data_IF_754883130729
#
_entry.id   IF_754883130729
#
_cell.length_a   1.000
_cell.length_b   1.000
_cell.length_c   1.000
_cell.angle_alpha   90.00
_cell.angle_beta   90.00
_cell.angle_gamma   90.00
#
_symmetry.space_group_name_H-M   'P 1'
#
loop_
_entity.id
_entity.type
_entity.pdbx_description
1 polymer ?
#
# COMPACT_ATOMS: atom_id res chain seq x y z
N UNK A 1 15.33 -48.82 29.41
CA UNK A 1 15.99 -47.66 29.23
C UNK A 1 15.04 -46.46 29.25
N UNK A 2 14.78 -45.93 30.58
CA UNK A 2 13.67 -44.66 30.23
C UNK A 2 14.19 -43.35 30.27
N UNK A 3 14.01 -42.83 28.87
CA UNK A 3 14.08 -41.81 28.64
C UNK A 3 13.38 -40.61 29.07
N UNK A 4 14.02 -39.85 30.32
CA UNK A 4 13.77 -39.15 31.31
C UNK A 4 13.15 -37.92 30.34
N UNK A 5 11.59 -37.37 30.99
CA UNK A 5 11.25 -36.19 30.52
C UNK A 5 12.10 -34.71 30.83
N UNK A 6 12.86 -34.31 30.16
CA UNK A 6 13.78 -33.05 30.50
C UNK A 6 12.47 -31.69 30.75
N UNK A 7 12.82 -31.33 32.05
CA UNK A 7 12.07 -30.22 32.41
C UNK A 7 13.20 -29.18 31.40
N UNK A 8 12.63 -27.96 31.02
CA UNK A 8 13.12 -26.67 29.87
C UNK A 8 12.65 -25.68 31.42
N UNK A 9 13.43 -25.12 31.90
CA UNK A 9 12.96 -23.63 32.84
C UNK A 9 11.70 -23.43 32.36
N UNK A 10 11.20 -22.81 32.39
CA UNK A 10 9.71 -21.80 32.35
C UNK A 10 8.27 -22.77 32.39
N UNK A 11 8.18 -24.38 33.00
CA UNK A 11 6.76 -24.92 32.98
C UNK A 11 6.17 -25.56 31.65
N UNK A 12 7.96 -26.27 31.08
CA UNK A 12 7.52 -26.39 29.45
C UNK A 12 7.88 -27.65 29.74
N UNK A 13 6.55 -28.54 29.48
CA UNK A 13 7.02 -30.47 29.35
C UNK A 13 6.98 -30.79 27.70
N UNK A 14 7.97 -31.92 27.65
CA UNK A 14 7.42 -32.35 26.55
C UNK A 14 8.02 -34.04 26.27
N UNK A 15 7.41 -34.74 25.24
CA UNK A 15 7.13 -36.25 25.17
C UNK A 15 7.35 -36.20 23.55
N UNK A 16 7.91 -37.49 23.42
CA UNK A 16 8.22 -37.87 21.84
C UNK A 16 7.82 -39.34 21.86
N UNK A 17 6.71 -39.02 20.60
CA UNK A 17 6.15 -40.30 20.46
C UNK A 17 6.87 -41.55 19.86
N UNK A 18 7.78 -41.87 20.28
CA UNK A 18 8.56 -43.06 19.57
C UNK A 18 8.11 -44.41 19.89
N UNK A 19 7.31 -44.51 20.66
CA UNK A 19 7.21 -45.67 21.34
C UNK A 19 7.07 -45.85 22.87
N UNK A 20 7.86 -45.09 23.35
CA UNK A 20 7.50 -45.19 24.44
C UNK A 20 6.48 -44.52 25.36
N UNK A 21 6.28 -45.08 26.90
CA UNK A 21 4.97 -45.02 27.34
C UNK A 21 4.30 -43.71 27.57
N UNK A 22 3.51 -43.38 27.13
CA UNK A 22 2.40 -42.19 26.92
C UNK A 22 2.32 -41.44 28.60
N UNK A 23 2.44 -40.45 28.80
CA UNK A 23 2.54 -39.73 30.04
C UNK A 23 1.18 -39.43 29.97
N UNK A 24 0.58 -39.53 31.53
CA UNK A 24 -0.51 -39.04 31.84
C UNK A 24 -1.27 -37.56 31.68
N UNK A 25 -0.52 -36.11 31.43
CA UNK A 25 -0.67 -35.20 30.95
C UNK A 25 -1.18 -35.49 29.56
N UNK A 26 -0.63 -36.18 28.77
CA UNK A 26 -0.92 -36.22 27.41
C UNK A 26 -2.32 -37.55 26.97
N UNK A 27 -2.24 -38.58 27.97
CA UNK A 27 -3.19 -39.52 28.11
C UNK A 27 -4.88 -38.86 28.64
N UNK A 28 -4.52 -37.96 29.37
CA UNK A 28 -6.03 -37.44 29.85
C UNK A 28 -6.51 -36.36 29.02
N UNK A 29 -5.94 -35.94 27.61
CA UNK A 29 -6.44 -35.08 26.76
C UNK A 29 -6.21 -35.73 25.14
N UNK A 30 -6.30 -37.07 25.04
CA UNK A 30 -6.34 -37.45 23.76
C UNK A 30 -7.47 -37.40 23.47
N UNK A 31 -8.02 -36.75 22.49
CA UNK A 31 -9.46 -37.11 21.59
C UNK A 31 -10.06 -38.14 20.82
N UNK A 32 -8.97 -38.78 20.40
CA UNK A 32 -9.34 -40.29 19.85
C UNK A 32 -8.65 -41.36 20.69
N UNK A 33 -8.82 -42.82 20.55
CA UNK A 33 -8.12 -43.36 20.91
C UNK A 33 -6.53 -43.71 19.69
N UNK A 34 -5.29 -43.88 20.66
CA UNK A 34 -4.08 -44.81 19.76
C UNK A 34 -4.37 -45.89 18.60
N UNK A 35 -4.23 -45.25 17.02
CA UNK A 35 -4.83 -46.05 16.53
C UNK A 35 -3.70 -46.98 15.77
N UNK A 36 -3.75 -47.79 15.07
CA UNK A 36 -2.21 -49.37 15.13
C UNK A 36 -1.07 -48.65 14.28
N UNK A 37 -1.03 -47.78 13.58
CA UNK A 37 -0.01 -47.05 12.90
C UNK A 37 0.51 -45.90 14.18
N UNK A 38 0.11 -45.76 15.74
CA UNK A 38 0.77 -45.19 16.66
C UNK A 38 1.14 -43.78 17.06
N UNK A 39 -0.54 -42.87 16.17
CA UNK A 39 -0.88 -41.89 15.42
C UNK A 39 -2.42 -41.98 16.84
N UNK A 40 -2.08 -40.74 17.34
CA UNK A 40 -3.98 -40.14 18.11
C UNK A 40 -3.41 -38.55 17.90
N UNK A 41 -4.93 -37.82 18.41
CA UNK A 41 -5.87 -36.46 18.37
C UNK A 41 -5.56 -35.98 19.87
N UNK A 42 -4.79 -34.63 19.44
CA UNK A 42 -4.62 -33.82 20.72
C UNK A 42 -5.34 -32.87 20.46
N UNK A 43 -6.10 -31.65 21.69
CA UNK A 43 -6.71 -30.14 21.24
C UNK A 43 -5.84 -29.67 21.37
N UNK A 44 -5.29 -29.20 20.32
CA UNK A 44 -4.56 -27.41 20.68
C UNK A 44 -4.92 -26.27 20.18
N UNK A 45 -4.29 -25.06 21.00
CA UNK A 45 -5.09 -23.65 20.69
C UNK A 45 -5.42 -23.28 19.38
N UNK A 46 -4.92 -24.23 18.16
CA UNK A 46 -5.60 -24.25 16.64
C UNK A 46 -6.43 -25.32 16.30
N UNK A 47 -6.72 -25.96 17.52
CA UNK A 47 -7.85 -26.76 17.31
C UNK A 47 -6.82 -28.30 17.14
N UNK A 48 -7.19 -29.23 16.74
CA UNK A 48 -7.50 -30.55 16.66
C UNK A 48 -5.72 -31.00 16.08
N UNK A 49 -5.12 -31.61 16.46
CA UNK A 49 -4.21 -32.15 15.36
C UNK A 49 -3.68 -33.32 15.67
N UNK A 50 -3.83 -34.37 14.59
CA UNK A 50 -2.62 -35.94 14.39
C UNK A 50 -1.50 -35.83 15.20
N UNK A 51 -1.25 -36.40 15.98
CA UNK A 51 -0.04 -36.79 16.90
C UNK A 51 0.71 -37.97 16.15
N UNK A 52 1.87 -37.98 14.75
CA UNK A 52 2.14 -39.19 14.32
C UNK A 52 3.35 -40.04 14.87
N UNK A 53 4.17 -40.69 15.11
CA UNK A 53 4.95 -41.39 15.06
C UNK A 53 5.85 -40.30 14.94
N UNK A 54 7.48 -40.26 15.64
CA UNK A 54 8.52 -39.34 15.72
C UNK A 54 8.31 -38.12 15.80
N UNK A 55 6.88 -37.43 16.36
CA UNK A 55 6.51 -35.94 16.74
C UNK A 55 6.48 -36.23 18.27
N UNK A 56 7.17 -34.42 18.54
CA UNK A 56 7.53 -34.26 19.90
C UNK A 56 6.16 -33.86 20.21
N UNK A 57 5.13 -33.99 21.10
CA UNK A 57 4.08 -33.14 22.22
C UNK A 57 4.56 -32.42 23.18
N UNK A 58 4.07 -30.98 23.11
CA UNK A 58 4.86 -29.79 24.28
C UNK A 58 3.57 -29.60 24.91
N UNK A 59 3.67 -29.13 26.04
CA UNK A 59 3.06 -28.82 27.27
C UNK A 59 3.46 -27.08 27.58
N UNK A 60 2.35 -26.33 27.90
CA UNK A 60 3.09 -25.32 27.93
C UNK A 60 2.06 -24.01 28.33
N UNK A 61 1.94 -23.88 30.08
CA UNK A 61 0.18 -22.52 30.41
C UNK A 61 -1.08 -23.86 30.06
N UNK A 62 -0.64 -24.85 30.38
CA UNK A 62 -1.65 -25.95 30.16
C UNK A 62 -2.53 -26.38 28.84
N UNK A 63 -1.81 -26.18 27.88
CA UNK A 63 -2.06 -25.88 26.26
C UNK A 63 -0.79 -27.11 25.70
N UNK A 64 -1.54 -27.74 24.61
CA UNK A 64 -0.19 -29.28 24.18
C UNK A 64 -0.56 -28.23 22.85
N UNK A 65 0.56 -28.86 21.81
CA UNK A 65 1.25 -28.75 20.67
C UNK A 65 1.93 -29.64 20.43
N UNK A 66 1.89 -30.18 18.62
CA UNK A 66 2.60 -31.05 18.26
C UNK A 66 3.13 -30.42 17.34
N UNK A 67 4.88 -30.70 17.10
CA UNK A 67 5.63 -30.94 16.57
C UNK A 67 6.42 -31.52 15.81
N UNK A 68 7.11 -31.89 15.02
CA UNK A 68 8.68 -32.52 14.26
C UNK A 68 9.82 -32.01 15.46
N UNK A 69 10.32 -32.79 15.44
CA UNK A 69 11.58 -32.26 16.67
C UNK A 69 12.17 -31.29 16.29
N UNK A 70 12.81 -31.39 14.84
CA UNK A 70 13.39 -30.21 14.16
C UNK A 70 12.71 -28.59 14.41
N UNK A 71 11.55 -28.73 14.67
CA UNK A 71 10.65 -27.29 14.99
C UNK A 71 10.46 -27.02 16.52
N UNK A 72 10.93 -27.66 17.55
CA UNK A 72 10.27 -27.77 18.65
C UNK A 72 11.18 -26.51 19.29
N UNK A 73 12.61 -26.32 18.82
CA UNK A 73 13.38 -25.19 19.44
C UNK A 73 12.87 -23.70 18.79
N UNK A 74 12.41 -23.85 17.96
CA UNK A 74 12.24 -22.61 17.46
C UNK A 74 10.15 -21.93 18.43
N UNK A 75 9.80 -23.09 18.29
CA UNK A 75 8.92 -22.70 19.48
C UNK A 75 8.71 -22.63 21.05
N UNK A 76 9.89 -23.45 21.39
CA UNK A 76 10.47 -22.98 22.77
C UNK A 76 10.53 -21.74 22.58
N UNK A 77 11.36 -21.04 21.81
CA UNK A 77 12.11 -19.83 22.18
C UNK A 77 11.12 -18.87 22.04
N UNK A 78 9.80 -19.00 21.26
CA UNK A 78 8.58 -18.34 21.62
C UNK A 78 8.01 -17.88 23.12
N UNK A 79 7.88 -19.46 23.46
CA UNK A 79 7.26 -18.97 25.06
C UNK A 79 8.08 -18.21 25.95
N UNK A 80 9.28 -18.48 26.09
CA UNK A 80 10.41 -17.86 26.91
C UNK A 80 10.16 -16.44 26.87
N UNK A 81 9.75 -15.70 25.80
CA UNK A 81 9.46 -14.20 25.73
C UNK A 81 8.25 -13.38 26.51
N UNK A 82 7.54 -14.63 27.47
CA UNK A 82 6.26 -13.74 27.34
C UNK A 82 6.69 -13.38 29.38
N UNK A 83 7.19 -12.95 29.85
CA UNK A 83 6.66 -11.64 31.25
C UNK A 83 6.94 -10.05 31.41
N UNK A 84 6.25 -9.09 30.60
CA UNK A 84 6.31 -7.93 31.35
C UNK A 84 5.14 -7.50 31.29
N UNK A 85 4.09 -6.32 31.91
CA UNK A 85 2.90 -6.05 32.62
C UNK A 85 2.31 -4.87 31.80
N UNK A 86 1.16 -4.64 32.43
CA UNK A 86 0.33 -3.60 31.70
C UNK A 86 0.39 -2.35 31.51
N UNK A 87 -0.09 -2.02 30.01
CA UNK A 87 0.35 -0.32 29.47
C UNK A 87 -1.18 -0.31 29.05
N UNK A 88 -0.74 1.30 29.74
CA UNK A 88 -1.98 2.10 29.84
C UNK A 88 -1.29 3.39 29.09
N UNK A 89 -1.81 3.26 27.47
CA UNK A 89 -1.92 4.04 26.53
C UNK A 89 -2.24 4.01 25.07
N UNK A 90 -3.13 4.40 24.38
CA UNK A 90 -3.28 4.17 22.84
C UNK A 90 -3.62 5.41 22.40
N UNK A 91 -2.88 6.15 21.53
CA UNK A 91 -3.16 6.96 20.66
C UNK A 91 -1.79 7.81 20.13
N UNK A 92 -1.81 8.22 18.75
CA UNK A 92 -0.69 8.58 18.33
C UNK A 92 -1.49 10.44 17.93
N UNK A 93 0.34 11.19 18.83
CA UNK A 93 0.11 11.99 19.04
C UNK A 93 -0.85 13.98 18.00
N UNK A 94 -1.56 14.57 18.76
CA UNK A 94 -1.08 16.20 18.91
C UNK A 94 -1.34 16.59 19.98
N UNK A 95 -0.37 16.89 20.54
CA UNK A 95 -0.14 18.29 21.59
C UNK A 95 1.77 18.79 21.31
N UNK A 96 1.70 19.52 20.65
CA UNK A 96 2.35 20.42 20.23
C UNK A 96 2.25 21.70 20.54
N UNK A 97 2.56 22.31 22.07
CA UNK A 97 2.16 23.52 22.05
C UNK A 97 3.21 23.70 23.45
N UNK A 98 3.80 24.72 22.82
CA UNK A 98 4.81 25.25 24.27
C UNK A 98 6.27 24.53 24.23
N UNK A 99 6.90 25.54 23.70
CA UNK A 99 8.78 25.07 23.38
C UNK A 99 9.45 24.85 24.45
N UNK A 100 10.46 24.02 24.72
CA UNK A 100 11.81 24.20 25.26
C UNK A 100 12.66 23.50 23.88
N UNK A 101 13.73 24.05 24.20
CA UNK A 101 14.84 23.80 23.05
C UNK A 101 15.36 22.90 23.18
N UNK A 102 15.32 22.63 21.37
CA UNK A 102 16.44 21.45 21.00
C UNK A 102 18.02 21.54 21.48
N UNK A 103 18.65 20.76 21.89
CA UNK A 103 19.77 21.08 22.04
C UNK A 103 20.41 19.38 21.28
N UNK A 104 20.91 19.98 20.28
CA UNK A 104 22.04 19.17 19.29
C UNK A 104 22.70 18.29 20.25
N UNK A 105 21.93 16.83 20.24
CA UNK A 105 22.80 15.83 20.40
C UNK A 105 23.30 14.86 19.00
N UNK A 106 25.02 14.89 19.26
CA UNK A 106 25.64 14.48 17.87
C UNK A 106 25.19 13.14 17.58
N UNK A 107 25.19 12.84 16.63
CA UNK A 107 24.87 11.08 15.91
C UNK A 107 25.88 10.27 15.64
N UNK A 108 25.78 9.61 16.34
CA UNK A 108 26.31 8.13 16.66
C UNK A 108 25.84 7.64 15.98
N UNK A 109 26.46 6.73 14.37
CA UNK A 109 26.46 5.57 13.60
C UNK A 109 25.90 4.79 13.93
N UNK A 110 24.66 4.09 14.85
CA UNK A 110 24.68 2.64 15.10
C UNK A 110 23.18 2.07 14.28
N UNK A 111 23.56 1.31 13.51
CA UNK A 111 22.69 0.17 12.30
C UNK A 111 22.30 -1.07 13.22
N UNK A 112 21.77 -1.05 14.44
CA UNK A 112 21.43 -1.68 15.17
C UNK A 112 19.97 -1.59 14.99
N UNK A 113 19.22 -2.68 14.31
CA UNK A 113 17.59 -3.00 14.09
C UNK A 113 16.92 -2.55 15.94
N UNK A 114 16.03 -1.47 15.96
CA UNK A 114 15.56 -1.26 16.91
C UNK A 114 14.56 -2.73 17.26
N UNK A 115 14.74 -3.37 18.38
CA UNK A 115 14.20 -4.65 18.74
C UNK A 115 12.56 -3.98 18.77
N UNK A 116 11.71 -4.24 17.90
CA UNK A 116 10.41 -3.62 18.31
C UNK A 116 9.52 -4.94 19.03
N UNK A 117 9.16 -4.58 20.44
CA UNK A 117 8.57 -5.44 21.03
C UNK A 117 6.99 -5.57 20.35
N UNK A 118 6.33 -6.59 19.45
CA UNK A 118 5.35 -6.64 19.13
C UNK A 118 3.72 -6.63 19.99
N UNK A 119 2.81 -5.97 20.17
CA UNK A 119 1.70 -5.86 21.37
C UNK A 119 1.09 -7.54 21.49
N UNK A 120 0.58 -7.69 22.00
CA UNK A 120 -0.29 -8.75 22.27
C UNK A 120 -1.14 -8.76 21.30
N UNK A 121 -1.54 -9.37 20.28
CA UNK A 121 -2.76 -9.42 19.72
C UNK A 121 -3.95 -9.61 20.19
N UNK A 122 -4.74 -8.18 20.00
CA UNK A 122 -6.16 -8.03 20.75
C UNK A 122 -7.70 -8.59 19.32
N UNK A 123 -8.51 -8.85 19.97
CA UNK A 123 -9.64 -8.84 18.83
C UNK A 123 -10.08 -10.50 19.34
N UNK A 124 -10.92 -10.83 18.89
CA UNK A 124 -11.23 -11.95 17.80
C UNK A 124 -10.63 -12.33 15.91
N UNK A 125 -10.17 -13.50 15.67
CA UNK A 125 -9.60 -14.11 14.54
C UNK A 125 -11.22 -13.94 13.74
N UNK A 126 -11.30 -12.84 12.32
CA UNK A 126 -12.08 -13.03 11.47
C UNK A 126 -12.37 -14.43 10.90
N UNK A 127 -13.43 -14.36 9.98
CA UNK A 127 -14.16 -15.48 9.61
C UNK A 127 -14.00 -15.13 7.64
N UNK A 128 -13.26 -15.87 6.68
CA UNK A 128 -13.34 -15.13 5.64
C UNK A 128 -14.84 -16.51 5.31
N UNK A 129 -15.65 -15.55 4.49
CA UNK A 129 -17.05 -16.56 3.90
C UNK A 129 -17.58 -16.00 2.76
N UNK A 130 -18.42 -16.76 1.54
CA UNK A 130 -19.35 -15.86 0.61
C UNK A 130 -20.66 -15.47 1.12
N UNK A 131 -20.59 -14.47 1.33
CA UNK A 131 -21.86 -13.65 2.13
C UNK A 131 -22.93 -13.71 0.88
N UNK A 132 -24.53 -13.87 0.66
CA UNK A 132 -25.01 -13.64 -0.23
C UNK A 132 -25.56 -12.11 0.16
N UNK A 133 -25.37 -11.18 -1.47
CA UNK A 133 -25.44 -9.82 -1.85
C UNK A 133 -26.44 -8.87 -1.12
N UNK A 134 -27.40 -10.00 -0.80
CA UNK A 134 -28.78 -9.24 0.01
C UNK A 134 -28.96 -9.20 1.03
N UNK A 135 -27.92 -10.12 2.08
CA UNK A 135 -28.13 -10.12 3.29
C UNK A 135 -26.62 -9.41 4.04
N UNK A 136 -26.41 -8.60 3.01
CA UNK A 136 -24.85 -7.40 3.40
C UNK A 136 -25.99 -5.39 3.41
N UNK A 137 -25.25 -5.10 4.59
CA UNK A 137 -25.98 -3.64 4.57
C UNK A 137 -25.07 -2.87 5.10
N UNK A 138 -25.77 -1.41 4.66
CA UNK A 138 -24.59 -0.34 4.81
C UNK A 138 -25.34 0.41 6.19
N UNK A 139 -24.30 0.97 6.79
CA UNK A 139 -24.78 2.05 7.93
C UNK A 139 -24.22 3.25 7.65
N UNK A 140 -25.50 4.07 7.56
CA UNK A 140 -26.07 5.40 6.75
C UNK A 140 -24.79 6.28 8.29
N UNK A 141 -24.80 5.83 9.79
CA UNK A 141 -25.00 6.92 10.71
C UNK A 141 -23.07 7.35 10.43
N UNK A 142 -21.93 6.71 10.12
CA UNK A 142 -20.71 7.10 9.77
C UNK A 142 -20.02 6.91 8.47
N UNK A 143 -20.78 6.30 7.32
CA UNK A 143 -20.46 5.82 6.25
C UNK A 143 -20.82 6.78 4.83
N UNK A 144 -19.53 7.09 4.09
CA UNK A 144 -19.77 7.87 3.19
C UNK A 144 -20.84 7.46 2.04
N UNK A 145 -21.65 8.21 1.08
CA UNK A 145 -23.06 8.07 0.77
C UNK A 145 -21.96 7.49 -0.54
N UNK A 146 -22.29 7.13 -1.15
CA UNK A 146 -22.20 6.27 -2.99
C UNK A 146 -23.02 7.08 -4.06
N UNK A 147 -23.87 8.30 -3.76
CA UNK A 147 -24.90 8.48 -4.45
C UNK A 147 -24.18 10.37 -4.72
N UNK A 148 -23.45 10.41 -5.36
CA UNK A 148 -22.34 11.18 -5.68
C UNK A 148 -22.26 10.94 -7.31
N UNK A 149 -22.21 11.61 -8.18
CA UNK A 149 -21.64 11.53 -10.00
C UNK A 149 -20.38 10.68 -9.69
N UNK A 150 -19.29 10.82 -8.85
CA UNK A 150 -18.09 9.99 -9.03
C UNK A 150 -17.86 8.68 -8.97
N UNK A 151 -19.23 8.28 -7.89
CA UNK A 151 -19.23 7.15 -7.06
C UNK A 151 -20.21 6.59 -8.03
N UNK A 152 -21.06 7.20 -8.72
CA UNK A 152 -22.20 5.95 -10.12
C UNK A 152 -21.09 5.96 -11.12
N UNK A 153 -20.65 6.52 -11.54
CA UNK A 153 -19.49 6.45 -12.46
C UNK A 153 -18.47 5.19 -12.52
N UNK A 154 -18.03 5.04 -11.09
CA UNK A 154 -16.95 4.16 -10.46
C UNK A 154 -17.77 2.77 -10.23
N UNK A 155 -18.66 2.99 -9.64
CA UNK A 155 -19.40 1.47 -9.55
C UNK A 155 -20.07 1.17 -11.06
N UNK A 156 -20.16 1.96 -11.87
CA UNK A 156 -20.92 1.46 -13.51
C UNK A 156 -20.10 1.31 -14.32
N UNK A 157 -18.43 1.76 -13.93
CA UNK A 157 -17.40 0.97 -14.17
C UNK A 157 -16.95 -0.69 -13.92
N UNK A 158 -16.84 -0.56 -12.38
CA UNK A 158 -16.96 -1.88 -11.95
C UNK A 158 -17.45 -2.97 -12.29
N UNK A 159 -18.79 -2.70 -12.40
CA UNK A 159 -20.16 -3.57 -13.30
C UNK A 159 -19.46 -4.61 -14.60
N UNK A 160 -19.65 -3.08 -15.52
CA UNK A 160 -19.10 -3.01 -16.53
C UNK A 160 -17.53 -4.21 -17.08
N UNK A 161 -16.90 -4.11 -16.30
CA UNK A 161 -15.66 -4.49 -16.31
C UNK A 161 -15.35 -5.11 -14.74
N UNK A 162 -15.83 -5.81 -14.38
CA UNK A 162 -15.75 -7.27 -13.35
C UNK A 162 -15.15 -7.81 -13.41
N UNK A 163 -13.86 -8.10 -12.52
CA UNK A 163 -12.70 -9.41 -12.63
C UNK A 163 -13.01 -9.41 -11.31
N UNK A 164 -12.79 -10.85 -11.06
CA UNK A 164 -12.97 -11.97 -9.68
C UNK A 164 -11.27 -11.43 -9.63
N UNK A 165 -10.22 -11.35 -10.06
CA UNK A 165 -8.64 -11.05 -9.76
C UNK A 165 -8.82 -9.84 -9.23
N UNK A 166 -9.77 -8.68 -9.27
CA UNK A 166 -9.61 -7.29 -8.37
C UNK A 166 -10.95 -7.41 -7.53
N UNK A 167 -11.43 -8.37 -7.20
CA UNK A 167 -12.76 -7.99 -6.11
C UNK A 167 -11.76 -8.57 -5.06
N UNK A 168 -11.20 -8.25 -4.57
CA UNK A 168 -10.54 -8.18 -3.01
C UNK A 168 -11.60 -8.89 -2.12
N UNK A 169 -11.41 -9.14 -0.82
CA UNK A 169 -12.45 -9.76 0.07
C UNK A 169 -13.37 -8.24 0.56
N UNK A 170 -14.47 -7.99 0.84
CA UNK A 170 -15.14 -7.20 1.53
C UNK A 170 -14.95 -7.09 3.40
N UNK A 171 -14.64 -6.03 3.66
CA UNK A 171 -14.80 -6.27 5.27
C UNK A 171 -16.07 -5.43 5.68
N UNK A 172 -16.34 -6.63 7.06
CA UNK A 172 -17.85 -6.72 6.90
C UNK A 172 -17.91 -7.17 8.77
N UNK A 173 -18.63 -6.17 9.28
CA UNK A 173 -18.96 -6.30 10.77
C UNK A 173 -20.57 -7.60 10.62
N UNK A 174 -19.89 -8.21 11.56
CA UNK A 174 -20.96 -9.39 12.05
C UNK A 174 -21.46 -8.47 13.50
N UNK A 175 -22.80 -8.10 13.65
CA UNK A 175 -22.83 -7.63 14.82
C UNK A 175 -24.21 -8.92 15.55
N UNK A 176 -24.02 -8.64 16.77
CA UNK A 176 -24.94 -9.42 18.19
C UNK A 176 -26.03 -9.97 17.87
N UNK A 177 -26.70 -9.33 16.53
CA UNK A 177 -27.92 -9.82 15.91
C UNK A 177 -27.92 -10.41 14.55
N UNK A 178 -26.39 -10.68 14.19
CA UNK A 178 -26.46 -11.19 13.32
C UNK A 178 -26.22 -10.63 11.86
N UNK A 179 -26.08 -8.93 12.03
CA UNK A 179 -26.63 -8.27 10.67
C UNK A 179 -25.34 -8.56 10.34
N UNK A 180 -25.25 -8.16 8.78
CA UNK A 180 -23.60 -8.12 8.23
C UNK A 180 -23.87 -6.80 7.32
N UNK A 181 -23.03 -5.72 7.99
CA UNK A 181 -23.00 -4.17 7.67
C UNK A 181 -21.70 -4.33 7.23
N UNK A 182 -21.27 -3.62 5.98
CA UNK A 182 -20.33 -3.63 4.97
C UNK A 182 -19.20 -2.26 6.13
N UNK A 183 -18.33 -2.37 5.97
CA UNK A 183 -17.19 -1.42 6.59
C UNK A 183 -16.78 -1.03 5.14
N UNK A 184 -16.08 -1.67 4.37
CA UNK A 184 -14.94 -1.35 3.27
C UNK A 184 -15.66 -2.30 1.85
N UNK A 185 -15.48 -1.44 0.82
CA UNK A 185 -15.83 -2.27 -0.51
C UNK A 185 -17.71 -2.38 -0.85
N UNK A 186 -18.39 -0.93 -0.04
CA UNK A 186 -19.24 -0.64 -0.96
C UNK A 186 -19.58 -0.55 -2.51
N UNK A 187 -18.59 0.22 -3.18
CA UNK A 187 -18.29 0.55 -4.18
C UNK A 187 -18.66 -0.64 -5.61
N UNK A 188 -17.83 -2.10 -4.76
CA UNK A 188 -17.70 -3.67 -5.26
C UNK A 188 -19.58 -4.25 -4.48
N UNK A 189 -19.67 -3.91 -3.90
CA UNK A 189 -20.84 -4.84 -3.23
C UNK A 189 -21.95 -4.01 -4.04
N UNK A 190 -22.51 -2.35 -4.36
CA UNK A 190 -23.25 -1.69 -5.42
C UNK A 190 -23.14 -2.47 -6.77
N UNK A 191 -21.96 -2.34 -7.11
CA UNK A 191 -21.36 -3.04 -8.67
C UNK A 191 -22.52 -4.65 -8.46
N UNK A 192 -22.15 -5.46 -7.51
CA UNK A 192 -22.56 -6.87 -7.92
C UNK A 192 -24.10 -6.70 -8.14
N UNK A 193 -24.55 -6.37 -6.96
CA UNK A 193 -26.17 -5.77 -6.75
C UNK A 193 -26.39 -5.52 -7.96
N UNK A 194 -26.00 -4.42 -8.96
CA UNK A 194 -26.48 -3.55 -9.87
C UNK A 194 -26.41 -4.71 -10.90
N UNK A 195 -25.03 -5.53 -11.35
CA UNK A 195 -25.31 -6.59 -12.53
C UNK A 195 -26.08 -7.89 -11.87
N UNK A 196 -26.37 -8.03 -11.25
CA UNK A 196 -27.66 -8.92 -10.93
C UNK A 196 -27.54 -10.71 -11.00
N UNK A 197 -26.28 -10.72 -11.63
CA UNK A 197 -25.44 -12.49 -11.69
C UNK A 197 -24.70 -12.87 -10.76
N UNK A 198 -24.32 -11.69 -10.06
CA UNK A 198 -23.16 -12.52 -8.77
C UNK A 198 -23.71 -12.49 -7.77
N UNK A 199 -24.11 -13.85 -7.15
CA UNK A 199 -25.27 -13.98 -5.68
C UNK A 199 -24.68 -14.12 -4.53
N UNK A 200 -23.04 -13.91 -4.78
CA UNK A 200 -22.29 -13.84 -3.52
C UNK A 200 -20.53 -12.83 -3.54
N UNK A 201 -20.48 -12.65 -2.53
CA UNK A 201 -19.33 -11.76 -3.09
C UNK A 201 -18.26 -12.14 -1.65
N UNK A 202 -16.85 -12.77 -1.56
CA UNK A 202 -16.13 -12.65 -0.52
C UNK A 202 -15.95 -11.72 0.33
N UNK A 203 -16.18 -12.42 1.13
CA UNK A 203 -16.27 -11.19 2.82
C UNK A 203 -15.07 -11.70 4.19
N UNK A 204 -14.58 -10.67 4.18
CA UNK A 204 -14.16 -10.97 5.91
C UNK A 204 -15.05 -10.45 7.17
N UNK A 205 -14.89 -11.39 7.80
CA UNK A 205 -16.13 -11.15 8.65
C UNK A 205 -15.28 -10.68 10.09
N UNK A 206 -15.59 -9.06 10.73
CA UNK A 206 -15.31 -8.95 12.20
C UNK A 206 -16.15 -8.95 13.08
N UNK A 207 -16.06 -9.44 14.41
CA UNK A 207 -16.87 -9.19 15.33
C UNK A 207 -16.26 -8.28 16.22
N UNK A 208 -17.19 -7.01 16.63
CA UNK A 208 -16.40 -6.19 17.38
C UNK A 208 -17.43 -6.01 18.95
N UNK A 209 -16.86 -5.43 20.15
CA UNK A 209 -17.81 -5.63 21.13
C UNK A 209 -18.51 -3.94 21.08
N UNK A 210 -18.97 -3.34 20.67
CA UNK A 210 -19.44 -1.89 20.37
C UNK A 210 -19.54 -1.37 19.12
N UNK A 211 -20.48 -0.63 18.32
CA UNK A 211 -21.00 0.29 17.53
C UNK A 211 -19.33 1.11 17.10
N UNK A 212 -18.87 1.47 18.49
CA UNK A 212 -18.04 2.62 18.53
C UNK A 212 -16.63 1.86 18.02
N UNK A 213 -16.22 0.51 18.88
CA UNK A 213 -15.10 -0.32 17.75
C UNK A 213 -14.91 -0.96 16.49
N UNK A 214 -16.64 -0.84 15.95
CA UNK A 214 -16.75 -0.77 14.39
C UNK A 214 -16.47 0.31 13.40
N UNK A 215 -16.84 1.38 14.12
CA UNK A 215 -16.37 2.99 13.68
C UNK A 215 -15.02 3.36 13.78
N UNK A 216 -14.56 2.91 14.74
CA UNK A 216 -12.62 3.28 14.69
C UNK A 216 -11.95 2.67 14.32
N UNK A 217 -12.48 1.33 14.01
CA UNK A 217 -11.71 0.24 13.13
C UNK A 217 -12.19 0.66 11.49
N UNK A 218 -13.25 0.99 10.79
CA UNK A 218 -13.14 1.84 9.70
C UNK A 218 -12.41 2.82 9.71
N UNK A 219 -12.38 3.72 10.71
CA UNK A 219 -11.53 5.03 10.54
C UNK A 219 -9.72 4.41 10.27
N UNK A 220 -9.60 4.03 11.36
CA UNK A 220 -8.01 2.94 11.07
C UNK A 220 -7.85 2.29 9.74
N UNK A 221 -8.34 1.49 9.35
CA UNK A 221 -8.15 0.43 8.21
C UNK A 221 -8.65 1.80 6.81
N UNK A 222 -9.46 2.86 7.13
CA UNK A 222 -9.29 3.76 5.86
C UNK A 222 -8.06 4.58 5.63
N UNK A 223 -7.59 5.05 7.13
CA UNK A 223 -6.50 5.54 7.80
C UNK A 223 -4.89 5.47 6.87
N UNK A 224 -4.70 4.33 7.41
CA UNK A 224 -3.49 3.25 7.14
C UNK A 224 -3.35 3.07 5.63
N UNK A 225 -4.60 3.16 4.40
CA UNK A 225 -4.32 2.56 3.58
C UNK A 225 -3.21 3.65 2.98
N UNK A 226 -2.08 3.25 3.02
CA UNK A 226 -1.29 4.32 1.90
C UNK A 226 -1.58 4.75 0.45
N UNK A 227 -1.95 5.42 -0.21
CA UNK A 227 -2.80 5.45 -1.72
C UNK A 227 -0.93 5.17 -2.66
N UNK A 228 -1.50 4.73 -3.37
CA UNK A 228 0.11 3.84 -4.41
C UNK A 228 0.37 5.74 -4.97
N UNK A 229 1.85 5.22 -4.86
CA UNK A 229 2.53 6.82 -5.50
C UNK A 229 2.04 6.29 -7.14
N UNK A 230 1.72 7.77 -7.31
CA UNK A 230 2.39 7.49 -9.30
C UNK A 230 3.07 6.80 -9.96
N UNK A 231 4.44 7.29 -9.24
CA UNK A 231 5.50 6.24 -9.95
C UNK A 231 5.23 5.22 -9.97
N UNK A 232 4.85 4.87 -8.77
CA UNK A 232 4.39 3.03 -8.53
C UNK A 232 3.49 2.85 -9.35
N UNK A 233 2.77 3.55 -9.53
CA UNK A 233 1.01 3.41 -10.88
C UNK A 233 2.23 3.18 -11.96
N UNK A 234 2.65 3.93 -12.55
CA UNK A 234 3.62 4.13 -14.49
C UNK A 234 4.38 2.99 -13.90
N UNK A 235 5.24 3.07 -13.17
CA UNK A 235 5.99 1.64 -12.98
C UNK A 235 5.40 0.18 -13.07
N UNK A 236 4.27 0.21 -12.58
CA UNK A 236 3.03 -1.18 -12.95
C UNK A 236 2.61 -1.44 -14.31
N UNK A 237 2.07 -0.13 -14.70
CA UNK A 237 1.59 0.35 -15.90
C UNK A 237 2.50 -0.69 -17.47
N UNK A 238 4.09 0.20 -16.61
CA UNK A 238 4.76 -0.79 -17.96
C UNK A 238 5.10 -2.19 -17.43
N UNK A 239 4.98 -2.53 -16.10
CA UNK A 239 5.60 -3.70 -15.85
C UNK A 239 4.43 -4.74 -16.63
N UNK A 240 2.95 -4.23 -16.60
CA UNK A 240 1.80 -4.97 -17.71
C UNK A 240 1.61 -4.55 -18.98
N UNK A 241 2.56 -4.05 -19.49
CA UNK A 241 2.35 -3.69 -21.07
C UNK A 241 1.80 -2.95 -21.60
N UNK A 242 1.03 -2.14 -20.86
CA UNK A 242 0.61 -0.80 -20.92
C UNK A 242 0.98 0.27 -22.00
N UNK A 243 0.53 0.19 -23.61
CA UNK A 243 0.91 1.05 -24.79
C UNK A 243 0.96 2.48 -24.51
N UNK A 244 0.03 2.98 -23.58
CA UNK A 244 0.48 4.06 -22.98
C UNK A 244 1.77 4.74 -22.45
N UNK A 245 1.71 3.50 -21.21
CA UNK A 245 2.94 3.89 -20.70
C UNK A 245 4.38 3.37 -21.21
N UNK A 246 4.60 2.50 -22.22
CA UNK A 246 5.46 2.59 -23.25
C UNK A 246 6.35 2.99 -23.99
N UNK A 247 4.95 4.18 -24.74
CA UNK A 247 5.18 5.21 -25.70
C UNK A 247 5.95 6.15 -24.67
N UNK A 248 5.36 6.73 -23.61
CA UNK A 248 5.91 7.44 -22.74
C UNK A 248 7.28 7.13 -22.53
N UNK A 249 7.53 6.47 -21.91
CA UNK A 249 8.66 5.25 -21.87
C UNK A 249 9.95 5.93 -22.87
N UNK A 250 9.34 5.24 -24.31
CA UNK A 250 10.21 5.52 -25.67
C UNK A 250 10.44 6.99 -26.04
N UNK A 251 9.82 7.73 -25.71
CA UNK A 251 9.63 9.91 -25.91
C UNK A 251 10.73 10.08 -25.09
N UNK A 252 10.71 9.34 -24.24
CA UNK A 252 11.77 10.19 -22.64
C UNK A 252 12.70 9.62 -23.07
N UNK A 253 13.29 8.46 -22.83
CA UNK A 253 14.63 7.57 -23.32
C UNK A 253 15.21 8.19 -24.44
N UNK A 254 13.97 8.52 -25.97
CA UNK A 254 14.51 9.26 -27.32
C UNK A 254 15.38 10.41 -26.67
N UNK A 255 14.42 11.44 -26.21
CA UNK A 255 14.82 12.85 -25.68
C UNK A 255 16.29 12.69 -24.40
N UNK A 256 16.81 11.43 -23.92
CA UNK A 256 17.59 11.79 -23.19
C UNK A 256 17.49 11.85 -21.94
N UNK A 257 16.28 11.70 -21.47
CA UNK A 257 15.80 12.29 -20.09
C UNK A 257 15.14 10.14 -19.30
N UNK A 258 15.20 10.78 -18.18
CA UNK A 258 14.69 9.44 -17.62
C UNK A 258 14.02 9.64 -16.56
N UNK A 259 13.14 8.51 -16.18
CA UNK A 259 11.81 8.31 -15.53
C UNK A 259 12.19 8.12 -14.22
N UNK A 260 12.25 9.40 -12.89
CA UNK A 260 12.48 8.94 -11.52
C UNK A 260 11.61 7.86 -11.02
N UNK A 261 12.64 7.06 -9.87
CA UNK A 261 11.91 6.03 -9.35
C UNK A 261 10.70 6.48 -8.08
N UNK A 262 11.14 7.88 -7.75
CA UNK A 262 10.52 8.18 -6.48
C UNK A 262 9.85 9.45 -7.04
N UNK A 263 8.83 10.12 -6.37
CA UNK A 263 8.28 11.48 -6.57
C UNK A 263 9.21 12.48 -5.18
N UNK A 264 10.57 12.44 -4.46
CA UNK A 264 10.94 12.99 -3.79
C UNK A 264 11.90 13.80 -4.33
N UNK A 265 11.81 14.97 -4.91
CA UNK A 265 13.11 15.92 -5.45
C UNK A 265 13.98 15.79 -5.29
N UNK A 266 14.64 15.72 -3.39
CA UNK A 266 16.15 15.22 -3.03
C UNK A 266 16.54 13.97 -3.69
N UNK A 267 15.90 12.90 -4.31
CA UNK A 267 16.76 12.21 -4.69
C UNK A 267 16.92 12.10 -6.20
N UNK A 268 16.32 13.17 -7.04
CA UNK A 268 16.12 13.33 -8.61
C UNK A 268 17.69 13.44 -9.30
N UNK A 269 18.03 12.77 -10.41
CA UNK A 269 19.11 12.94 -10.78
C UNK A 269 19.34 14.22 -11.94
N UNK A 270 19.93 14.85 -12.50
CA UNK A 270 20.08 15.11 -13.80
C UNK A 270 19.55 14.88 -15.04
N UNK A 271 18.18 15.33 -15.66
CA UNK A 271 17.25 14.43 -16.36
C UNK A 271 16.01 13.96 -15.87
N UNK A 272 15.89 13.77 -15.00
CA UNK A 272 14.60 12.65 -13.78
C UNK A 272 13.95 13.51 -14.37
N UNK A 273 12.79 12.85 -14.60
CA UNK A 273 10.69 13.28 -14.51
C UNK A 273 10.20 13.01 -14.09
N UNK A 274 9.29 13.20 -13.26
CA UNK A 274 7.72 12.47 -12.55
C UNK A 274 7.00 12.73 -12.93
N UNK A 275 6.51 13.96 -14.64
CA UNK A 275 5.25 14.31 -14.75
C UNK A 275 4.36 13.28 -15.71
N UNK A 276 4.76 11.75 -15.60
CA UNK A 276 4.08 11.13 -16.62
C UNK A 276 2.76 11.09 -17.57
N UNK A 277 1.78 11.63 -16.37
CA UNK A 277 0.65 11.78 -16.00
C UNK A 277 0.58 13.06 -17.37
N UNK A 278 1.28 13.98 -17.27
CA UNK A 278 1.12 15.27 -18.23
C UNK A 278 1.62 15.23 -19.53
N UNK A 279 2.95 13.90 -19.69
CA UNK A 279 3.13 13.16 -20.97
C UNK A 279 1.58 12.78 -22.20
N UNK A 280 1.36 11.40 -21.09
CA UNK A 280 0.30 10.85 -21.07
C UNK A 280 -1.02 12.01 -21.97
N UNK A 281 -1.17 13.01 -20.98
CA UNK A 281 -2.12 14.14 -21.56
C UNK A 281 -1.94 14.80 -22.83
N UNK A 282 -0.62 15.48 -23.03
CA UNK A 282 -0.18 15.76 -24.02
C UNK A 282 -0.32 14.92 -25.78
N UNK A 283 0.40 13.66 -25.04
CA UNK A 283 0.27 12.80 -26.32
C UNK A 283 -1.20 12.31 -26.79
N UNK A 284 -2.04 12.36 -26.02
CA UNK A 284 -3.38 12.30 -26.51
C UNK A 284 -4.25 13.71 -26.53
N UNK A 285 -3.74 14.41 -26.68
CA UNK A 285 -4.22 15.85 -27.02
C UNK A 285 -3.78 16.56 -28.41
N UNK A 286 -1.97 16.54 -28.79
CA UNK A 286 -1.14 16.89 -29.54
C UNK A 286 -0.63 15.84 -30.55
N UNK A 287 -0.14 14.54 -30.12
CA UNK A 287 0.24 13.52 -30.85
C UNK A 287 2.06 13.56 -30.29
N UNK A 288 2.21 12.32 -31.00
CA UNK A 288 3.78 12.17 -30.93
C UNK A 288 5.00 13.47 -31.29
N UNK A 289 4.49 14.14 -32.15
CA UNK A 289 5.83 14.53 -32.61
C UNK A 289 6.23 15.94 -31.89
N UNK A 290 4.69 16.66 -30.90
CA UNK A 290 4.81 17.70 -30.30
C UNK A 290 5.35 17.69 -29.16
N UNK A 291 5.00 16.19 -28.35
CA UNK A 291 5.52 15.73 -27.11
C UNK A 291 7.10 15.52 -27.50
N UNK A 292 7.66 14.75 -28.14
CA UNK A 292 8.81 14.44 -28.84
C UNK A 292 9.57 15.57 -28.65
N UNK A 293 9.55 16.73 -29.44
CA UNK A 293 9.65 18.37 -29.73
C UNK A 293 9.78 18.53 -28.43
N UNK A 294 8.65 18.42 -27.41
CA UNK A 294 9.03 19.01 -25.81
C UNK A 294 10.02 19.01 -25.16
N UNK A 295 10.17 17.97 -25.48
CA UNK A 295 11.10 16.80 -24.39
C UNK A 295 12.08 16.97 -24.62
N UNK A 296 12.69 17.09 -26.23
CA UNK A 296 13.65 17.32 -26.78
C UNK A 296 14.58 18.66 -26.44
N UNK A 297 13.75 19.47 -26.38
CA UNK A 297 13.98 20.96 -26.60
C UNK A 297 13.93 21.61 -25.13
N UNK A 298 13.33 20.12 -23.74
CA UNK A 298 13.62 20.67 -22.33
C UNK A 298 15.00 20.07 -22.14
N UNK A 299 14.84 19.01 -22.38
CA UNK A 299 16.54 17.49 -22.13
C UNK A 299 17.73 18.85 -22.57
N UNK A 300 17.50 19.27 -23.81
CA UNK A 300 18.95 20.19 -24.47
C UNK A 300 18.69 21.30 -23.76
N UNK A 301 18.04 22.13 -23.52
CA UNK A 301 18.18 23.21 -22.55
C UNK A 301 18.86 22.89 -21.37
N UNK A 302 18.14 21.98 -20.51
CA UNK A 302 18.71 22.29 -18.83
C UNK A 302 19.42 20.69 -18.58
N UNK A 303 20.41 20.63 -19.94
CA UNK A 303 21.64 19.01 -19.91
C UNK A 303 21.88 19.17 -18.44
N UNK A 304 22.00 18.17 -17.87
CA UNK A 304 22.85 18.54 -16.27
C UNK A 304 22.56 19.27 -15.02
N UNK A 305 21.20 19.21 -15.15
CA UNK A 305 20.16 19.72 -14.09
C UNK A 305 19.20 19.06 -13.53
N UNK A 306 19.11 18.91 -12.24
CA UNK A 306 17.66 18.27 -11.69
C UNK A 306 16.15 19.16 -12.37
N UNK A 307 15.31 18.43 -13.14
CA UNK A 307 14.31 19.06 -13.32
C UNK A 307 12.87 19.48 -12.68
N UNK A 308 13.31 20.45 -11.85
CA UNK A 308 12.33 20.64 -10.56
C UNK A 308 11.01 21.08 -10.76
N UNK A 309 11.26 22.22 -11.99
CA UNK A 309 9.97 22.55 -12.17
C UNK A 309 9.99 22.09 -13.88
N UNK A 310 10.19 20.62 -14.02
CA UNK A 310 10.38 20.75 -15.32
C UNK A 310 8.61 20.06 -16.08
N UNK A 311 7.72 19.74 -15.08
CA UNK A 311 6.39 19.20 -15.41
C UNK A 311 5.76 20.62 -16.07
N UNK A 312 6.35 22.21 -15.50
CA UNK A 312 5.45 23.18 -15.92
C UNK A 312 6.08 24.23 -17.24
N UNK A 313 7.49 23.26 -17.57
CA UNK A 313 8.30 24.05 -18.72
C UNK A 313 7.66 23.08 -19.93
N UNK A 314 7.57 21.56 -19.30
CA UNK A 314 6.72 20.92 -20.48
C UNK A 314 5.98 21.16 -21.23
N UNK A 315 4.66 21.81 -19.59
CA UNK A 315 3.73 21.95 -20.43
C UNK A 315 3.68 23.06 -21.35
N UNK A 316 4.26 24.51 -20.65
CA UNK A 316 4.31 25.53 -21.86
C UNK A 316 5.30 25.31 -23.27
N UNK A 317 6.15 24.09 -23.35
CA UNK A 317 6.67 23.92 -24.30
C UNK A 317 5.47 23.17 -25.63
N UNK A 318 4.55 22.34 -24.74
CA UNK A 318 3.70 21.80 -25.65
C UNK A 318 3.10 22.78 -26.57
N UNK A 319 2.15 23.61 -25.28
CA UNK A 319 1.62 25.13 -25.88
C UNK A 319 1.97 25.70 -26.76
N UNK A 320 3.46 26.42 -26.90
CA UNK A 320 4.49 26.81 -28.04
C UNK A 320 4.71 26.09 -29.00
N UNK A 321 4.72 25.12 -28.95
CA UNK A 321 4.61 23.66 -30.97
C UNK A 321 3.10 23.50 -30.65
N UNK A 322 2.27 23.03 -29.98
CA UNK A 322 0.84 23.55 -30.86
C UNK A 322 0.66 24.31 -31.34
N UNK A 323 0.76 25.89 -30.94
CA UNK A 323 0.25 26.90 -31.29
C UNK A 323 1.21 27.81 -31.51
N UNK A 324 2.34 27.41 -31.95
CA UNK A 324 3.30 28.61 -32.27
C UNK A 324 3.33 30.09 -32.88
N UNK A 325 3.49 31.13 -32.44
CA UNK A 325 3.46 32.13 -32.78
C UNK A 325 3.90 32.55 -34.01
N UNK A 326 3.47 33.74 -35.17
CA UNK A 326 3.99 34.38 -36.45
C UNK A 326 5.29 34.46 -36.10
N UNK A 327 6.22 33.65 -37.31
CA UNK A 327 8.19 34.00 -37.83
C UNK A 327 8.27 32.86 -36.65
N UNK A 328 7.99 32.19 -35.68
CA UNK A 328 8.54 31.08 -34.73
C UNK A 328 9.44 29.77 -35.46
N UNK A 329 10.43 30.13 -34.88
CA UNK A 329 11.58 29.23 -35.07
C UNK A 329 12.26 28.62 -34.24
N UNK A 330 11.78 26.92 -34.21
CA UNK A 330 12.20 26.28 -32.63
C UNK A 330 13.41 26.05 -32.78
N UNK A 331 14.64 26.29 -33.77
CA UNK A 331 16.16 26.11 -33.48
C UNK A 331 15.99 27.18 -32.20
N UNK A 332 15.51 28.79 -31.88
CA UNK A 332 15.77 29.53 -31.22
C UNK A 332 15.54 29.37 -29.69
N UNK A 333 14.33 28.52 -29.33
CA UNK A 333 13.95 27.76 -28.21
C UNK A 333 14.86 27.66 -27.20
N UNK A 334 16.13 26.67 -27.56
CA UNK A 334 16.99 26.15 -27.01
C UNK A 334 18.09 27.26 -26.35
N UNK A 335 18.59 28.13 -27.06
CA UNK A 335 19.18 28.96 -26.71
C UNK A 335 18.30 30.36 -25.81
N UNK A 336 17.10 30.54 -25.72
CA UNK A 336 15.65 31.15 -25.12
C UNK A 336 15.02 30.58 -23.75
N UNK A 337 15.45 29.31 -23.61
CA UNK A 337 15.20 28.60 -22.26
C UNK A 337 16.51 28.64 -21.31
N UNK A 338 17.64 28.39 -21.98
CA UNK A 338 19.00 28.67 -21.18
C UNK A 338 18.98 29.72 -20.48
N UNK A 339 17.89 31.06 -20.84
CA UNK A 339 18.25 32.47 -20.10
C UNK A 339 17.23 32.16 -18.96
N UNK A 340 16.80 30.99 -18.81
CA UNK A 340 15.55 31.07 -17.66
C UNK A 340 16.45 29.85 -16.60
N UNK A 341 16.82 29.84 -15.39
CA UNK A 341 17.55 28.90 -14.74
C UNK A 341 16.12 28.15 -14.30
N UNK A 342 15.96 26.69 -13.48
CA UNK A 342 15.09 25.61 -12.79
C UNK A 342 14.55 26.90 -11.16
N UNK A 343 15.80 27.71 -11.52
CA UNK A 343 15.32 28.30 -9.81
C UNK A 343 14.16 29.58 -10.08
N UNK A 344 14.93 30.22 -11.06
CA UNK A 344 13.99 31.61 -11.58
C UNK A 344 12.18 30.98 -12.22
N UNK A 345 11.99 29.51 -13.01
CA UNK A 345 10.47 28.96 -13.65
C UNK A 345 10.26 28.81 -12.10
N UNK A 346 10.80 28.54 -11.02
CA UNK A 346 9.98 28.17 -9.61
C UNK A 346 9.75 29.39 -9.38
N UNK A 347 10.53 30.69 -9.20
CA UNK A 347 9.79 32.05 -9.15
C UNK A 347 8.47 32.39 -9.76
N UNK A 348 8.51 32.16 -10.81
CA UNK A 348 7.54 32.78 -12.08
C UNK A 348 5.99 31.98 -11.26
N UNK A 349 6.17 31.01 -11.40
CA UNK A 349 5.21 29.54 -11.65
C UNK A 349 4.63 29.91 -9.58
N UNK A 350 5.00 30.36 -8.69
CA UNK A 350 5.43 30.00 -6.91
C UNK A 350 3.78 30.81 -7.11
N UNK A 351 2.85 31.26 -7.53
CA UNK A 351 1.80 32.05 -6.81
C UNK A 351 0.82 31.43 -8.23
N UNK A 352 0.77 30.23 -8.52
CA UNK A 352 0.13 30.14 -9.80
C UNK A 352 -0.23 28.16 -8.84
N UNK A 353 -1.62 28.12 -9.08
CA UNK A 353 -2.50 26.96 -8.47
C UNK A 353 -3.07 25.89 -9.85
N UNK A 354 -2.40 24.96 -9.89
CA UNK A 354 -2.30 23.81 -11.41
C UNK A 354 -1.32 23.72 -11.81
N UNK A 355 -1.23 22.52 -12.95
CA UNK A 355 -0.29 22.29 -13.60
C UNK A 355 -0.54 23.50 -14.43
N UNK A 356 -1.38 23.63 -15.11
CA UNK A 356 -2.06 24.41 -16.34
C UNK A 356 -1.77 25.43 -16.36
N UNK A 357 -2.06 26.25 -15.22
CA UNK A 357 -1.83 27.75 -15.21
C UNK A 357 -0.19 28.00 -14.94
N UNK A 358 0.36 26.96 -14.28
CA UNK A 358 1.80 27.34 -14.26
C UNK A 358 2.08 27.39 -15.80
N UNK A 359 2.00 26.31 -16.70
CA UNK A 359 2.46 26.39 -18.03
C UNK A 359 2.19 27.52 -19.21
N UNK A 360 0.94 28.05 -18.92
CA UNK A 360 0.77 29.29 -19.33
C UNK A 360 1.38 30.02 -19.05
N UNK A 361 2.09 30.44 -17.66
CA UNK A 361 2.51 31.75 -16.97
C UNK A 361 3.88 31.92 -17.81
N UNK A 362 4.43 30.01 -17.73
CA UNK A 362 5.73 30.25 -18.44
C UNK A 362 5.73 30.30 -19.94
N UNK A 363 4.60 30.26 -20.59
CA UNK A 363 4.68 30.05 -22.42
C UNK A 363 4.90 31.46 -22.51
N UNK A 364 4.24 32.02 -21.67
CA UNK A 364 4.13 34.04 -21.84
C UNK A 364 5.38 34.49 -22.11
N UNK A 365 6.06 33.71 -20.57
CA UNK A 365 7.46 34.22 -20.30
C UNK A 365 8.15 34.10 -21.41
N UNK A 366 8.71 32.87 -21.68
CA UNK A 366 9.20 32.06 -23.36
C UNK A 366 8.85 33.04 -24.74
N UNK A 367 7.97 33.28 -24.68
CA UNK A 367 7.38 34.03 -26.07
C UNK A 367 7.31 35.31 -25.94
N UNK A 368 7.57 36.42 -24.70
CA UNK A 368 7.90 37.47 -24.37
C UNK A 368 9.37 37.94 -24.13
N UNK A 369 10.44 36.72 -24.06
CA UNK A 369 11.72 37.18 -24.08
C UNK A 369 11.94 36.62 -25.39
N UNK A 370 11.23 35.85 -26.48
CA UNK A 370 11.82 36.02 -27.99
C UNK A 370 11.23 37.28 -28.48
N UNK A 371 10.40 37.61 -28.58
CA UNK A 371 9.90 39.14 -29.01
C UNK A 371 10.77 40.07 -29.10
N UNK A 372 11.53 39.90 -28.07
CA UNK A 372 12.54 41.00 -27.10
C UNK A 372 13.72 40.55 -27.75
N UNK A 373 14.39 39.57 -28.40
CA UNK A 373 15.11 39.52 -28.94
C UNK A 373 15.32 39.67 -30.86
N UNK A 374 14.15 40.34 -30.93
CA UNK A 374 14.31 40.64 -32.13
C UNK A 374 13.91 42.01 -32.29
N UNK A 375 13.81 42.77 -31.08
CA UNK A 375 14.15 44.26 -31.34
C UNK A 375 15.31 44.47 -30.67
#
# INVERSE_FOLDING_TARGET
>A
MQQQSIPLAGGIRTWLNDGSAMPPWVCDRITEDKLPNGSFLIPTPLGTTRVHAGHVVIEHGGKLWCRKPEEVPELLAGFIAEIVPEITAIGPGKSAQFGTKSKTGSRGKRGSERKIAFGAPCGTMPSIEWVHVAALTVDSSYQRSIDNDGSRRLIASIAANFDWRLCAPLVVSRRPDGSKVIIDGQHRWAAAMRRGDLPQLPCCLFTYGSPEDEARMFIVANRARKAMNRMDDFHAALAAGDEDALDIRRLVSEAGLAIARSTSSTAWRPGDITFTSSIATALRRHGDAIVSAALTCMAEAYKGEPLIHGASIFGALVRIFANPPEGFDSDELVPMLRRFSMAELGEMVRDQKGGDARAFVLSKAVIKAWNRADE
#
